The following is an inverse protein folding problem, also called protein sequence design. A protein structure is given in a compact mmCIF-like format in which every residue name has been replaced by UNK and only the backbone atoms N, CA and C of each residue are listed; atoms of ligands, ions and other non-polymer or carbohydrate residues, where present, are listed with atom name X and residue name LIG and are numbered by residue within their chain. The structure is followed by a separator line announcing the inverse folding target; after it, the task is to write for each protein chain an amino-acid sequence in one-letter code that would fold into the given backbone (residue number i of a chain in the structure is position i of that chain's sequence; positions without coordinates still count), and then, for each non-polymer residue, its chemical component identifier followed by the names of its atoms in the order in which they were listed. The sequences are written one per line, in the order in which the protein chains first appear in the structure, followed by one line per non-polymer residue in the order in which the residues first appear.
data_IF_196913386200
#
_entry.id   IF_196913386200
#
_cell.length_a   1.000
_cell.length_b   1.000
_cell.length_c   1.000
_cell.angle_alpha   90.00
_cell.angle_beta   90.00
_cell.angle_gamma   90.00
#
_symmetry.space_group_name_H-M   'P 1'
#
loop_
_entity.id
_entity.type
_entity.pdbx_description
1 polymer ?
#
# COMPACT_ATOMS: atom_id res chain seq x y z
N UNK A 1 -24.55 -0.52 7.14
CA UNK A 1 -22.67 -0.04 7.31
C UNK A 1 -22.12 -0.93 7.46
N UNK A 2 -21.56 -1.62 6.24
CA UNK A 2 -20.83 -2.58 6.90
C UNK A 2 -19.41 -2.15 7.25
N UNK A 3 -19.45 -2.48 8.69
CA UNK A 3 -17.89 -2.64 9.69
C UNK A 3 -17.68 -3.59 9.21
N UNK A 4 -16.26 -3.34 8.58
CA UNK A 4 -15.14 -4.40 8.08
C UNK A 4 -14.49 -5.12 9.26
N UNK A 5 -15.00 -5.98 9.67
CA UNK A 5 -14.77 -6.66 10.61
C UNK A 5 -13.11 -7.13 10.75
N UNK A 6 -12.42 -6.01 11.25
CA UNK A 6 -10.69 -5.99 11.42
C UNK A 6 -10.20 -7.33 11.87
N UNK A 7 -9.92 -8.24 10.92
CA UNK A 7 -9.37 -9.93 11.71
C UNK A 7 -8.06 -9.63 12.28
N UNK A 8 -7.74 -10.08 13.41
CA UNK A 8 -6.92 -9.96 14.25
C UNK A 8 -5.41 -10.81 13.54
N UNK A 9 -5.86 -11.33 12.85
CA UNK A 9 -4.73 -12.28 12.08
C UNK A 9 -4.39 -11.49 10.83
N UNK A 10 -5.14 -10.72 10.30
CA UNK A 10 -4.66 -9.59 9.08
C UNK A 10 -3.04 -8.69 9.68
N UNK A 11 -3.81 -8.14 10.79
CA UNK A 11 -2.67 -7.15 11.85
C UNK A 11 -1.72 -8.12 12.00
N UNK A 12 -1.87 -9.59 12.91
CA UNK A 12 -0.38 -10.21 12.92
C UNK A 12 0.56 -10.58 11.67
N UNK A 13 0.03 -10.65 10.36
CA UNK A 13 0.51 -11.09 9.18
C UNK A 13 1.17 -9.72 9.00
N UNK A 14 0.73 -8.49 8.92
CA UNK A 14 1.38 -7.02 8.79
C UNK A 14 2.81 -6.92 9.44
N UNK A 15 2.60 -7.43 11.45
CA UNK A 15 3.62 -7.32 11.67
C UNK A 15 4.81 -8.07 11.75
N UNK A 16 4.03 -9.46 11.43
CA UNK A 16 5.24 -10.83 11.11
C UNK A 16 5.75 -9.90 10.21
N UNK A 17 5.48 -9.81 8.69
CA UNK A 17 6.58 -9.31 7.77
C UNK A 17 7.64 -8.04 8.25
N UNK A 18 6.98 -7.22 8.66
CA UNK A 18 8.06 -6.25 9.35
C UNK A 18 9.22 -6.62 10.12
N UNK A 19 8.68 -7.76 11.14
CA UNK A 19 10.04 -8.24 11.81
C UNK A 19 10.92 -8.77 11.21
N UNK A 20 10.15 -9.60 10.44
CA UNK A 20 11.21 -10.81 9.33
C UNK A 20 12.10 -9.62 8.54
N UNK A 21 11.27 -8.34 8.04
CA UNK A 21 12.32 -7.35 7.31
C UNK A 21 13.43 -7.03 8.33
N UNK A 22 12.97 -6.36 9.31
CA UNK A 22 13.61 -6.01 10.43
C UNK A 22 15.24 -7.30 10.73
N UNK A 23 14.57 -8.25 11.12
CA UNK A 23 15.42 -9.19 11.21
C UNK A 23 16.83 -9.54 9.87
N UNK A 24 16.51 -8.76 8.61
CA UNK A 24 17.16 -8.83 7.60
C UNK A 24 16.80 -9.53 6.40
N UNK A 25 15.42 -10.21 6.42
CA UNK A 25 14.77 -10.95 5.09
C UNK A 25 14.87 -9.85 4.19
N UNK A 26 14.92 -10.34 3.09
CA UNK A 26 14.82 -9.41 1.74
C UNK A 26 13.58 -9.39 1.33
N UNK A 27 13.21 -8.31 1.48
CA UNK A 27 11.53 -7.46 1.22
C UNK A 27 10.89 -7.87 0.09
N UNK A 28 11.60 -8.02 -1.25
CA UNK A 28 11.41 -9.05 -2.38
C UNK A 28 10.43 -10.32 -2.01
N UNK A 29 10.78 -11.01 -1.17
CA UNK A 29 10.66 -12.60 -0.92
C UNK A 29 9.30 -12.42 0.07
N UNK A 30 8.98 -11.16 0.98
CA UNK A 30 7.83 -11.18 1.63
C UNK A 30 6.56 -10.61 1.00
N UNK A 31 5.95 -11.41 0.56
CA UNK A 31 4.05 -10.96 -0.40
C UNK A 31 3.35 -11.20 1.30
N UNK A 32 2.42 -10.13 1.10
CA UNK A 32 1.30 -10.12 2.01
C UNK A 32 0.02 -10.09 1.52
N UNK A 33 -0.83 -10.40 1.66
CA UNK A 33 -2.43 -10.18 1.20
C UNK A 33 -3.16 -9.10 1.30
N UNK A 34 -3.87 -8.19 0.67
CA UNK A 34 -4.29 -7.06 0.34
C UNK A 34 -4.54 -6.71 1.69
N UNK A 35 -5.48 -7.76 2.40
CA UNK A 35 -5.99 -7.25 4.05
C UNK A 35 -4.91 -6.85 4.79
N UNK A 36 -3.92 -7.72 4.60
CA UNK A 36 -2.49 -7.15 5.90
C UNK A 36 -1.98 -5.88 5.47
N UNK A 37 -2.18 -5.60 4.03
CA UNK A 37 -1.35 -4.16 3.96
C UNK A 37 -2.42 -2.94 3.80
N UNK A 38 -3.55 -3.35 3.51
CA UNK A 38 -4.76 -2.31 3.53
C UNK A 38 -5.75 -2.72 4.47
N UNK A 39 -5.78 -2.16 5.86
CA UNK A 39 -5.73 -0.72 6.07
C UNK A 39 -4.03 -0.70 6.75
N UNK A 40 -3.30 -1.70 7.31
CA UNK A 40 -2.21 -1.64 7.85
C UNK A 40 -1.37 -1.19 7.76
N UNK A 41 -0.39 -1.06 6.49
CA UNK A 41 0.80 -0.32 6.12
C UNK A 41 0.41 0.84 4.99
N UNK A 42 -0.34 0.46 4.97
CA UNK A 42 -1.12 1.87 3.37
C UNK A 42 -3.08 2.28 4.63
N UNK A 43 -2.65 3.52 4.97
CA UNK A 43 -4.35 3.96 5.43
C UNK A 43 -4.96 4.25 4.52
N UNK A 44 -5.51 2.90 3.49
CA UNK A 44 -6.41 2.98 2.97
C UNK A 44 -7.57 1.76 2.63
N UNK A 45 -9.13 1.80 2.33
CA UNK A 45 -9.62 0.52 2.38
C UNK A 45 -9.24 -0.40 1.80
N UNK A 46 -9.21 -1.62 1.69
CA UNK A 46 -9.12 -3.19 0.85
C UNK A 46 -9.74 -2.31 -0.51
N UNK A 47 -10.84 -1.56 -0.67
CA UNK A 47 -11.93 -1.80 -1.36
C UNK A 47 -11.20 -0.51 -2.82
N UNK A 48 -10.17 0.74 -2.17
CA UNK A 48 -9.42 1.65 -2.82
C UNK A 48 -8.34 0.39 -3.43
N UNK A 49 -7.78 0.07 -2.57
CA UNK A 49 -6.73 -1.29 -3.35
C UNK A 49 -7.08 -1.78 -4.43
N UNK A 50 -8.68 -2.41 -4.76
CA UNK A 50 -8.96 -2.88 -5.49
C UNK A 50 -9.41 -2.06 -6.82
N UNK A 51 -9.76 -0.87 -6.41
CA UNK A 51 -10.14 0.40 -7.33
C UNK A 51 -8.39 0.50 -8.09
N UNK A 52 -7.83 0.74 -7.12
CA UNK A 52 -6.41 1.33 -8.06
C UNK A 52 -5.63 0.51 -9.30
N UNK A 53 -6.06 -1.09 -8.68
CA UNK A 53 -5.36 -2.09 -9.60
C UNK A 53 -6.12 -1.65 -11.61
N UNK A 54 -7.48 -1.30 -11.68
CA UNK A 54 -7.94 -1.16 -12.68
C UNK A 54 -7.85 0.45 -12.74
N UNK A 55 -7.61 1.43 -12.03
CA UNK A 55 -7.18 2.99 -12.73
C UNK A 55 -5.85 2.93 -12.79
N UNK A 56 -5.18 2.48 -12.45
CA UNK A 56 -3.56 2.74 -11.80
C UNK A 56 -2.78 3.34 -10.71
N UNK A 57 -4.35 4.16 -10.47
CA UNK A 57 -3.68 4.98 -9.61
C UNK A 57 -4.35 4.87 -8.29
N UNK A 58 -3.16 4.74 -7.04
CA UNK A 58 -3.80 4.50 -5.98
C UNK A 58 -3.51 6.07 -4.87
N UNK A 59 -4.62 6.58 -4.43
CA UNK A 59 -4.64 8.11 -3.71
C UNK A 59 -3.72 9.28 -4.12
N UNK A 60 -4.28 9.27 -5.18
CA UNK A 60 -3.88 10.35 -6.35
C UNK A 60 -2.26 10.20 -7.04
N UNK A 61 -1.42 9.16 -6.44
CA UNK A 61 -0.34 8.51 -6.95
C UNK A 61 -0.47 7.05 -7.93
N UNK A 62 0.58 6.97 -8.81
CA UNK A 62 0.32 5.63 -9.47
C UNK A 62 0.28 4.41 -8.23
N UNK A 63 -0.63 3.79 -9.00
CA UNK A 63 -0.56 2.78 -7.92
C UNK A 63 0.81 1.66 -7.93
N UNK A 64 0.84 1.01 -6.97
CA UNK A 64 1.90 0.06 -6.23
C UNK A 64 1.95 -1.20 -7.13
N UNK A 65 2.30 -1.93 -7.55
CA UNK A 65 2.83 -3.17 -8.15
C UNK A 65 2.03 -4.19 -7.68
N UNK A 66 1.68 -5.48 -7.89
CA UNK A 66 1.12 -6.10 -7.35
C UNK A 66 1.52 -7.57 -8.07
N UNK A 67 1.76 -8.71 -7.54
CA UNK A 67 1.42 -9.86 -8.06
C UNK A 67 0.43 -11.16 -7.67
N UNK A 68 0.21 -11.59 -9.16
CA UNK A 68 -1.22 -12.30 -9.55
C UNK A 68 -0.77 -13.45 -9.19
N UNK A 69 -1.56 -14.14 -8.25
CA UNK A 69 -1.60 -15.54 -8.16
C UNK A 69 -3.24 -15.81 -8.37
N UNK A 70 -3.69 -16.47 -9.29
CA UNK A 70 -4.70 -16.99 -9.90
C UNK A 70 -5.99 -16.16 -9.84
N UNK A 71 -6.66 -16.10 -8.66
CA UNK A 71 -7.98 -15.22 -8.27
C UNK A 71 -7.25 -14.26 -6.86
N UNK A 72 -6.07 -14.66 -6.35
CA UNK A 72 -6.04 -13.60 -5.47
C UNK A 72 -4.77 -12.60 -6.05
N UNK A 73 -4.53 -11.70 -5.09
CA UNK A 73 -3.89 -10.60 -4.79
C UNK A 73 -2.64 -10.93 -4.19
N UNK A 74 -1.67 -10.45 -4.32
CA UNK A 74 -0.23 -10.42 -3.54
C UNK A 74 0.52 -8.94 -3.32
N UNK A 75 0.61 -8.56 -2.41
CA UNK A 75 2.13 -6.78 -2.56
C UNK A 75 3.08 -7.83 -2.07
N UNK A 76 4.06 -7.82 -3.06
CA UNK A 76 5.88 -7.81 -2.14
C UNK A 76 5.82 -6.54 -1.30
N UNK A 77 6.02 -7.35 -0.14
CA UNK A 77 6.87 -5.77 0.92
C UNK A 77 7.71 -4.76 0.33
N UNK A 78 8.99 -5.26 -0.34
CA UNK A 78 9.35 -4.53 -1.23
C UNK A 78 8.42 -2.82 -1.58
N UNK A 79 7.16 -3.64 -2.86
CA UNK A 79 6.87 -2.70 -3.76
C UNK A 79 6.03 -1.83 -2.67
N UNK A 80 5.55 -2.12 -1.61
CA UNK A 80 5.13 -1.73 -0.39
C UNK A 80 5.34 -0.24 0.31
N UNK A 81 6.70 -0.52 0.81
CA UNK A 81 7.82 -0.31 1.35
C UNK A 81 8.40 1.58 0.34
N UNK A 82 8.40 0.78 -1.22
CA UNK A 82 8.92 1.59 -2.45
C UNK A 82 7.97 2.78 -2.62
N UNK A 83 6.49 2.75 -2.21
CA UNK A 83 5.86 3.34 -2.72
C UNK A 83 4.76 3.81 -1.62
N UNK A 84 5.42 3.80 -0.42
CA UNK A 84 5.58 4.57 0.96
C UNK A 84 6.79 5.79 1.12
N UNK A 85 7.91 5.46 0.26
CA UNK A 85 8.95 6.21 0.95
C UNK A 85 8.65 7.47 -0.63
N UNK A 86 8.08 6.68 -1.65
CA UNK A 86 8.11 7.64 -2.68
C UNK A 86 6.81 9.01 -2.42
N UNK A 87 6.60 8.87 -1.36
CA UNK A 87 5.81 10.27 -0.91
C UNK A 87 6.30 11.01 -0.88
N UNK A 88 5.24 12.08 -0.92
CA UNK A 88 5.73 13.53 -0.95
C UNK A 88 5.49 14.34 -0.12
N UNK A 89 6.20 14.79 1.15
CA UNK A 89 5.64 15.94 2.30
C UNK A 89 5.39 17.01 1.50
N UNK A 90 4.21 17.76 2.14
CA UNK A 90 3.74 18.75 1.44
C UNK A 90 3.17 19.43 2.84
N UNK A 91 3.84 20.82 3.28
CA UNK A 91 3.07 21.66 4.41
C UNK A 91 1.61 22.00 4.68
N UNK A 92 0.98 22.39 3.35
CA UNK A 92 -0.13 22.38 3.18
C UNK A 92 -0.53 22.16 1.72
N UNK A 93 -2.02 22.24 1.71
CA UNK A 93 -2.59 21.92 0.09
C UNK A 93 -2.45 22.76 -0.94
N UNK A 94 -2.17 23.80 -0.30
CA UNK A 94 -1.60 25.04 -1.44
C UNK A 94 -0.32 24.63 -1.99
N UNK A 95 0.38 24.16 -1.36
CA UNK A 95 1.59 23.74 -1.64
C UNK A 95 1.54 22.63 -3.17
N UNK A 96 1.02 21.92 -2.97
CA UNK A 96 0.68 20.84 -3.94
C UNK A 96 0.39 21.44 -5.10
N UNK A 97 -0.71 21.95 -5.34
CA UNK A 97 -1.38 23.42 -6.85
C UNK A 97 -0.07 23.87 -7.15
N UNK A 98 0.61 24.44 -6.34
CA UNK A 98 1.84 25.19 -7.02
C UNK A 98 2.86 24.30 -7.59
N UNK A 99 3.03 23.18 -7.16
CA UNK A 99 4.00 22.16 -7.58
C UNK A 99 3.57 21.30 -8.88
N UNK A 100 1.91 21.14 -9.35
CA UNK A 100 1.45 20.30 -9.75
C UNK A 100 1.41 21.52 -11.16
N UNK A 101 0.79 22.47 -10.68
CA UNK A 101 0.70 24.07 -11.59
C UNK A 101 2.06 24.21 -12.38
N UNK A 102 3.30 24.27 -11.91
CA UNK A 102 4.45 24.14 -12.69
C UNK A 102 4.71 23.49 -13.47
N UNK A 103 4.38 22.15 -13.50
CA UNK A 103 4.79 21.30 -14.33
C UNK A 103 3.75 21.14 -15.57
N UNK A 104 3.37 22.22 -15.77
CA UNK A 104 2.33 22.14 -17.04
C UNK A 104 2.91 22.74 -17.66
#
# INVERSE_FOLDING_TARGET
MHIHEQSPLDLDLATSALLRYREGCDPTLIELPEKAVFPYLINAQPSTARKSRTTGILLGRPALRFVKHGRTIRYRLKDVLDWLEAGKDYSNTAEVRLIQGVAK
#
